data_IF_178534531097
#
_entry.id   IF_178534531097
#
_cell.length_a   1.000
_cell.length_b   1.000
_cell.length_c   1.000
_cell.angle_alpha   90.00
_cell.angle_beta   90.00
_cell.angle_gamma   90.00
#
_symmetry.space_group_name_H-M   'P 1'
#
loop_
_entity.id
_entity.type
_entity.pdbx_description
1 polymer ?
#
# COMPACT_ATOMS: atom_id res chain seq x y z
N UNK A 1 2.34 16.13 17.14
CA UNK A 1 1.36 16.66 15.87
C UNK A 1 -0.08 16.22 16.35
N UNK A 2 -1.18 16.84 16.08
CA UNK A 2 -2.57 16.71 16.18
C UNK A 2 -3.41 16.07 15.22
N UNK A 3 -3.28 15.01 15.37
CA UNK A 3 -4.28 14.37 13.91
C UNK A 3 -5.62 15.36 13.84
N UNK A 4 -5.72 16.10 13.05
CA UNK A 4 -7.24 16.98 13.05
C UNK A 4 -7.47 15.97 11.58
N UNK A 5 -8.81 16.07 11.82
CA UNK A 5 -9.20 15.33 10.37
C UNK A 5 -9.13 16.50 9.35
N UNK A 6 -8.41 15.90 8.25
CA UNK A 6 -8.63 16.90 6.93
C UNK A 6 -9.89 17.05 6.64
N UNK A 7 -9.83 18.47 6.23
CA UNK A 7 -11.27 18.96 5.16
C UNK A 7 -11.47 18.04 4.26
N UNK A 8 -12.48 17.36 4.13
CA UNK A 8 -12.88 16.37 2.77
C UNK A 8 -12.85 17.04 1.53
N UNK A 9 -11.50 17.25 0.75
CA UNK A 9 -11.50 16.97 -0.68
C UNK A 9 -12.90 16.38 -1.39
N UNK A 10 -12.83 17.05 -2.65
CA UNK A 10 -14.19 16.54 -3.00
C UNK A 10 -14.56 15.10 -3.21
N UNK A 11 -15.34 14.41 -2.45
CA UNK A 11 -15.58 12.78 -2.19
C UNK A 11 -16.03 12.38 -3.96
N UNK A 12 -14.94 11.45 -4.52
CA UNK A 12 -15.55 10.99 -5.36
C UNK A 12 -16.52 10.49 -5.65
N UNK A 13 -17.50 10.57 -6.91
CA UNK A 13 -18.43 10.20 -7.05
C UNK A 13 -19.09 8.35 -6.92
N UNK A 14 -17.43 7.70 -6.75
CA UNK A 14 -17.93 5.96 -6.47
C UNK A 14 -16.68 5.77 -5.35
N UNK A 15 -16.70 4.53 -5.19
CA UNK A 15 -15.49 4.03 -3.80
C UNK A 15 -14.96 3.36 -5.05
N UNK A 16 -13.32 2.86 -4.55
CA UNK A 16 -13.36 1.58 -5.04
C UNK A 16 -12.89 0.03 -4.16
N UNK A 17 -13.64 -0.87 -4.60
CA UNK A 17 -13.52 -1.66 -4.17
C UNK A 17 -12.75 -3.41 -4.48
N UNK A 18 -12.22 -4.27 -3.77
CA UNK A 18 -11.47 -4.93 -4.34
C UNK A 18 -12.64 -6.22 -5.26
N UNK A 19 -12.08 -6.69 -6.16
CA UNK A 19 -12.81 -7.96 -6.60
C UNK A 19 -13.82 -8.27 -6.40
N UNK A 20 -13.60 -9.24 -4.88
CA UNK A 20 -14.68 -9.85 -4.32
C UNK A 20 -15.70 -8.71 -3.44
N UNK A 21 -15.31 -7.68 -3.61
CA UNK A 21 -16.32 -6.65 -2.99
C UNK A 21 -15.88 -6.45 -1.22
N UNK A 22 -15.17 -7.22 -0.53
CA UNK A 22 -14.82 -7.31 0.91
C UNK A 22 -14.38 -6.10 1.55
N UNK A 23 -13.53 -5.20 0.75
CA UNK A 23 -12.97 -4.26 1.01
C UNK A 23 -12.57 -3.46 0.15
N UNK A 24 -12.91 -2.45 0.62
CA UNK A 24 -13.12 -0.64 0.28
C UNK A 24 -11.57 -0.05 0.52
N UNK A 25 -11.41 0.74 -0.77
CA UNK A 25 -9.70 1.59 -0.45
C UNK A 25 -10.27 2.98 -1.28
N UNK A 26 -10.13 3.88 -0.33
CA UNK A 26 -9.84 4.93 -0.58
C UNK A 26 -8.77 6.22 -0.92
N UNK A 27 -8.38 6.93 -1.83
CA UNK A 27 -7.48 7.79 -1.84
C UNK A 27 -7.69 9.37 -1.70
N UNK A 28 -7.18 9.93 -0.36
CA UNK A 28 -8.08 11.20 -0.05
C UNK A 28 -6.28 12.22 0.26
N UNK A 29 -6.33 13.17 -0.68
CA UNK A 29 -5.14 14.52 -0.38
C UNK A 29 -5.58 15.15 0.82
N UNK A 30 -4.80 14.74 1.85
CA UNK A 30 -4.87 15.80 3.18
C UNK A 30 -4.30 16.79 3.19
N UNK A 31 -3.58 17.31 1.93
CA UNK A 31 -2.40 18.42 1.92
C UNK A 31 -1.65 18.45 1.20
N UNK A 32 -0.74 19.59 0.48
CA UNK A 32 0.39 19.37 -0.20
C UNK A 32 1.49 18.32 0.51
N UNK A 33 1.78 17.36 -0.06
CA UNK A 33 2.72 16.36 0.13
C UNK A 33 1.96 15.42 1.08
N UNK A 34 0.84 15.01 1.39
CA UNK A 34 0.59 13.79 2.50
C UNK A 34 -1.17 13.42 1.34
N UNK A 35 -0.86 12.20 1.81
CA UNK A 35 -2.70 11.45 1.21
C UNK A 35 -2.39 10.54 2.19
N UNK A 36 -3.68 10.02 2.56
CA UNK A 36 -4.32 8.90 2.85
C UNK A 36 -4.81 7.68 1.77
N UNK A 37 -4.17 6.31 2.13
CA UNK A 37 -5.22 5.40 1.70
C UNK A 37 -5.70 4.57 2.73
N UNK A 38 -6.78 4.83 2.82
CA UNK A 38 -8.15 3.78 3.91
C UNK A 38 -7.94 2.26 3.13
N UNK A 39 -8.26 0.85 4.06
CA UNK A 39 -8.31 0.10 4.04
C UNK A 39 -10.16 -0.13 4.77
N UNK A 40 -11.14 -0.33 4.29
CA UNK A 40 -12.19 -0.22 4.96
C UNK A 40 -13.11 -1.64 5.01
N UNK A 41 -13.24 -2.69 5.26
CA UNK A 41 -13.86 -3.89 5.44
C UNK A 41 -15.43 -4.34 5.35
N UNK A 42 -16.06 -4.76 4.81
CA UNK A 42 -17.53 -4.67 4.65
C UNK A 42 -18.41 -6.26 5.53
N UNK A 43 -17.37 -7.70 5.59
CA UNK A 43 -17.73 -8.98 5.35
C UNK A 43 -18.27 -9.21 6.62
N UNK A 44 -19.57 -9.56 7.10
CA UNK A 44 -19.94 -9.64 8.14
C UNK A 44 -19.42 -10.17 9.28
N UNK A 45 -19.26 -9.71 10.61
CA UNK A 45 -20.11 -8.39 10.95
C UNK A 45 -19.43 -7.18 10.92
N UNK A 46 -18.70 -7.15 9.92
CA UNK A 46 -18.10 -5.31 9.73
C UNK A 46 -18.80 -4.87 8.70
N UNK A 47 -19.13 -3.15 8.49
CA UNK A 47 -19.73 -2.47 7.94
C UNK A 47 -19.04 -1.80 7.43
N UNK A 48 -18.72 -1.36 5.83
CA UNK A 48 -18.48 -0.30 5.36
C UNK A 48 -18.53 1.13 6.00
N UNK A 49 -17.56 2.24 5.84
CA UNK A 49 -17.51 3.52 6.74
C UNK A 49 -17.33 3.33 8.34
N UNK A 50 -17.26 2.09 8.77
CA UNK A 50 -17.23 2.21 10.20
C UNK A 50 -16.11 1.70 10.90
N UNK A 51 -15.64 2.22 11.51
CA UNK A 51 -14.01 2.06 11.19
C UNK A 51 -14.04 1.02 13.04
N UNK A 52 -13.39 -0.30 12.10
CA UNK A 52 -13.42 -1.78 13.36
C UNK A 52 -11.80 -1.57 13.54
N UNK A 53 -11.51 -0.62 14.17
CA UNK A 53 -9.79 -0.11 14.57
C UNK A 53 -9.56 -1.55 15.59
N UNK A 54 -8.04 -1.99 14.94
CA UNK A 54 -7.13 -2.98 15.43
C UNK A 54 -8.11 -4.46 14.68
N UNK A 55 -8.92 -4.41 13.81
CA UNK A 55 -10.08 -5.66 13.35
C UNK A 55 -9.62 -5.71 11.94
N UNK A 56 -9.09 -4.94 10.71
CA UNK A 56 -8.41 -5.46 10.26
C UNK A 56 -8.54 -4.06 8.82
N UNK A 57 -9.51 -2.99 9.41
CA UNK A 57 -9.74 -1.44 9.12
C UNK A 57 -8.71 -0.61 9.62
N UNK A 58 -7.74 0.30 8.69
CA UNK A 58 -7.24 1.32 9.12
C UNK A 58 -6.18 1.29 7.49
N UNK A 59 -5.47 1.53 7.55
CA UNK A 59 -4.94 2.49 5.68
C UNK A 59 -3.37 2.78 6.30
N UNK A 60 -2.54 3.51 4.86
CA UNK A 60 -1.54 3.93 5.33
C UNK A 60 -1.64 5.73 5.01
N UNK A 61 -0.73 6.50 5.63
CA UNK A 61 -0.41 7.71 6.09
C UNK A 61 0.56 7.98 4.79
N UNK A 62 0.42 8.65 3.51
CA UNK A 62 1.78 8.83 2.90
C UNK A 62 1.91 10.09 3.06
N UNK A 63 3.28 10.49 3.10
CA UNK A 63 4.37 11.41 3.19
C UNK A 63 5.00 11.72 1.83
N UNK A 64 4.93 12.90 1.10
CA UNK A 64 6.60 13.46 0.71
C UNK A 64 7.33 13.77 1.50
N UNK A 65 8.81 14.07 1.37
CA UNK A 65 9.89 14.40 1.78
C UNK A 65 10.67 14.46 0.42
N UNK A 66 10.61 15.88 0.28
CA UNK A 66 11.80 16.39 -1.17
C UNK A 66 10.77 15.30 -2.37
N UNK A 67 11.64 14.26 -2.72
CA UNK A 67 11.51 13.40 -4.02
C UNK A 67 10.49 12.22 -3.54
N UNK A 68 11.09 11.80 -1.99
CA UNK A 68 10.83 10.62 -1.26
C UNK A 68 9.01 10.68 -1.26
N UNK A 69 8.44 9.40 -1.73
CA UNK A 69 7.51 8.97 -1.16
C UNK A 69 7.62 7.73 -0.43
N UNK A 70 6.75 8.18 0.77
CA UNK A 70 7.04 7.14 2.08
C UNK A 70 5.68 6.55 2.37
N UNK A 71 5.37 5.83 3.26
CA UNK A 71 4.25 5.54 4.52
C UNK A 71 4.98 5.99 5.58
N UNK A 72 4.61 6.73 6.33
CA UNK A 72 4.71 7.15 7.61
C UNK A 72 4.31 6.38 8.50
N UNK A 73 3.00 5.69 8.12
CA UNK A 73 2.57 5.00 9.50
C UNK A 73 1.57 3.85 8.66
N UNK A 74 0.77 2.88 8.74
CA UNK A 74 0.13 2.25 8.21
C UNK A 74 -0.79 1.22 9.75
N UNK A 75 -2.07 1.41 9.45
CA UNK A 75 -2.47 0.02 10.37
C UNK A 75 -3.42 -0.92 9.23
N UNK A 76 -2.88 -1.73 9.35
CA UNK A 76 -3.05 -2.78 8.92
C UNK A 76 -3.48 -4.94 9.84
N UNK A 77 -4.44 -5.41 9.28
CA UNK A 77 -4.50 -6.61 9.73
C UNK A 77 -4.45 -7.16 11.09
N UNK A 78 -4.86 -6.07 11.62
CA UNK A 78 -4.96 -6.43 13.31
C UNK A 78 -4.06 -6.16 13.96
N UNK A 79 -2.88 -5.76 13.36
CA UNK A 79 -1.57 -5.16 13.95
C UNK A 79 -1.74 -3.67 14.66
N UNK A 80 -2.43 -3.02 14.76
CA UNK A 80 -2.75 -2.12 15.31
C UNK A 80 -2.06 -0.75 14.48
N UNK A 81 -1.61 0.57 14.92
CA UNK A 81 -1.14 1.04 14.49
C UNK A 81 0.50 1.13 14.41
N UNK A 82 1.04 1.37 13.43
CA UNK A 82 2.42 1.24 13.13
C UNK A 82 3.05 2.38 12.30
N UNK A 83 3.94 2.69 12.99
CA UNK A 83 4.86 4.26 12.80
C UNK A 83 5.98 3.82 12.40
N UNK A 84 6.89 4.14 11.19
CA UNK A 84 7.88 3.78 11.07
C UNK A 84 8.69 4.81 10.66
N UNK A 85 9.95 4.65 11.42
CA UNK A 85 10.87 5.53 11.48
C UNK A 85 12.23 4.93 10.46
N UNK A 86 12.97 6.33 10.42
CA UNK A 86 14.24 5.77 9.74
C UNK A 86 15.26 6.26 11.10
N UNK A 87 16.98 6.10 10.58
CA UNK A 87 18.12 6.65 12.05
C UNK A 87 17.86 7.72 12.45
N UNK A 88 17.22 8.65 11.50
CA UNK A 88 16.97 10.01 12.02
C UNK A 88 16.16 10.62 13.23
N UNK A 89 15.13 9.60 13.34
CA UNK A 89 14.25 9.76 14.51
C UNK A 89 14.50 9.53 16.32
N UNK A 90 15.83 9.32 15.72
CA UNK A 90 16.84 9.82 17.37
C UNK A 90 17.63 11.15 17.70
N UNK A 91 17.80 11.33 16.47
CA UNK A 91 18.90 12.41 16.18
C UNK A 91 20.06 12.19 15.47
N UNK A 92 20.03 10.99 15.04
CA UNK A 92 21.36 10.35 14.28
C UNK A 92 21.55 11.52 12.60
N UNK A 93 22.36 11.75 12.71
CA UNK A 93 22.65 11.94 11.06
C UNK A 93 22.85 11.28 10.24
N UNK A 94 22.10 10.19 10.25
CA UNK A 94 21.77 9.35 8.84
C UNK A 94 20.60 9.62 7.95
N UNK A 95 21.01 10.18 6.95
CA UNK A 95 19.91 10.71 6.22
C UNK A 95 19.39 9.80 5.28
N UNK A 96 18.39 8.93 6.34
CA UNK A 96 17.02 8.01 5.75
C UNK A 96 15.99 8.43 5.78
N UNK A 97 15.21 8.19 4.59
CA UNK A 97 13.59 8.89 4.70
C UNK A 97 12.77 8.16 6.15
N UNK A 98 12.27 9.13 6.79
CA UNK A 98 11.97 8.78 7.65
C UNK A 98 10.62 8.30 7.63
N UNK A 99 9.91 6.86 7.23
CA UNK A 99 9.26 6.04 7.06
C UNK A 99 9.10 5.30 5.90
N UNK A 100 8.61 4.15 5.27
CA UNK A 100 9.12 3.08 4.46
C UNK A 100 8.89 3.63 3.12
N UNK A 101 9.91 3.64 2.35
CA UNK A 101 9.94 3.99 1.06
C UNK A 101 9.18 3.32 0.36
N UNK A 102 8.36 4.04 -0.75
CA UNK A 102 7.34 3.59 -1.38
C UNK A 102 8.61 3.53 -3.10
N UNK A 103 8.72 5.21 -3.55
CA UNK A 103 9.47 5.48 -4.74
C UNK A 103 10.06 6.93 -4.52
N UNK A 104 11.16 7.03 -5.27
CA UNK A 104 11.49 8.55 -5.74
C UNK A 104 11.02 8.94 -6.82
N UNK A 105 11.18 10.59 -7.09
CA UNK A 105 10.61 11.19 -8.29
C UNK A 105 12.21 11.77 -8.59
N UNK A 106 11.99 12.32 -9.77
CA UNK A 106 11.32 11.45 -11.32
C UNK A 106 10.96 10.13 -10.94
N UNK A 107 10.79 8.96 -11.39
CA UNK A 107 11.16 8.06 -12.07
C UNK A 107 10.74 7.80 -13.26
N UNK A 108 11.55 6.82 -13.99
CA UNK A 108 11.52 6.30 -15.59
C UNK A 108 10.62 4.99 -15.67
N UNK A 109 11.13 4.61 -16.75
CA UNK A 109 10.10 3.18 -17.25
C UNK A 109 11.20 2.29 -16.51
N UNK A 110 12.84 2.26 -16.62
CA UNK A 110 13.91 1.12 -16.00
C UNK A 110 13.22 1.09 -14.29
N UNK A 111 13.59 0.30 -14.05
CA UNK A 111 13.47 -0.44 -12.51
C UNK A 111 14.94 0.64 -11.56
N UNK A 112 14.13 2.07 -10.92
CA UNK A 112 15.22 2.40 -9.94
C UNK A 112 15.12 1.80 -8.47
N UNK A 113 16.27 1.67 -7.65
CA UNK A 113 16.25 0.87 -6.35
C UNK A 113 16.78 1.65 -5.16
N UNK A 114 16.39 1.50 -3.93
CA UNK A 114 17.55 1.87 -2.81
C UNK A 114 16.85 1.16 -1.41
N UNK A 115 18.20 0.74 -0.99
CA UNK A 115 18.03 0.11 0.47
C UNK A 115 17.62 1.62 1.63
N UNK A 116 16.89 1.30 2.21
CA UNK A 116 16.72 2.04 3.32
C UNK A 116 16.85 1.66 4.31
N UNK A 117 16.95 2.19 5.69
CA UNK A 117 16.77 1.40 7.15
C UNK A 117 15.55 2.29 8.06
N UNK A 118 14.59 1.27 7.99
CA UNK A 118 13.45 1.49 9.14
C UNK A 118 13.38 0.57 10.39
N UNK A 119 12.39 0.94 10.79
CA UNK A 119 11.72 0.34 11.72
C UNK A 119 10.43 0.71 11.89
N UNK A 120 9.69 -0.29 12.86
CA UNK A 120 8.05 0.32 13.14
C UNK A 120 8.15 0.55 14.60
N UNK A 121 7.36 1.41 15.23
CA UNK A 121 6.83 1.23 16.56
C UNK A 121 5.42 1.90 16.82
N UNK A 122 5.16 1.64 17.63
CA UNK A 122 3.52 1.90 18.04
C UNK A 122 2.92 3.23 18.40
N UNK A 123 3.74 4.32 18.62
CA UNK A 123 4.17 5.19 19.14
C UNK A 123 5.29 6.78 17.66
N UNK A 124 4.47 7.88 17.63
CA UNK A 124 5.02 8.93 16.53
C UNK A 124 6.41 9.38 16.83
N UNK A 125 6.57 9.09 18.55
CA UNK A 125 7.83 9.63 19.47
C UNK A 125 8.87 8.82 19.58
N UNK A 126 8.76 7.60 19.53
CA UNK A 126 9.18 6.52 20.03
C UNK A 126 10.17 5.89 19.03
N UNK A 127 11.46 6.18 18.89
CA UNK A 127 12.34 6.34 18.26
C UNK A 127 13.33 4.69 18.33
N UNK A 128 12.68 3.45 17.35
CA UNK A 128 13.95 2.69 18.17
C UNK A 128 15.28 2.56 18.20
N UNK A 129 15.99 1.80 18.74
CA UNK A 129 16.99 1.32 18.94
C UNK A 129 17.92 0.96 17.85
N UNK A 130 17.47 0.19 16.74
CA UNK A 130 17.87 -0.57 16.19
C UNK A 130 17.36 -0.50 14.81
N UNK A 131 17.81 -0.28 13.12
CA UNK A 131 17.14 -0.13 11.92
C UNK A 131 17.40 -1.39 11.38
N UNK A 132 16.29 -1.84 10.25
CA UNK A 132 16.54 -2.96 9.48
C UNK A 132 16.76 -2.61 8.06
N UNK A 133 17.85 -3.45 7.60
CA UNK A 133 17.71 -2.87 5.96
C UNK A 133 16.10 -3.39 5.04
N UNK A 134 16.05 -2.20 4.33
CA UNK A 134 14.74 -2.27 3.38
C UNK A 134 15.05 -1.64 2.14
N UNK A 135 15.02 -2.87 1.15
CA UNK A 135 15.65 -2.91 -0.15
C UNK A 135 13.62 -2.22 -0.92
N UNK A 136 14.01 -1.42 -1.54
CA UNK A 136 12.48 -1.33 -2.41
C UNK A 136 13.35 -1.11 -4.00
N UNK A 137 12.78 -1.22 -4.93
CA UNK A 137 13.01 -0.88 -6.14
C UNK A 137 11.35 -0.17 -7.06
N UNK A 138 11.56 0.54 -8.05
CA UNK A 138 10.68 1.30 -8.27
C UNK A 138 10.13 1.60 -9.85
N UNK A 139 9.58 1.47 -10.67
CA UNK A 139 8.96 1.85 -11.90
C UNK A 139 8.23 2.78 -12.41
N UNK A 140 7.74 3.21 -13.31
CA UNK A 140 6.57 3.80 -14.31
C UNK A 140 6.24 2.87 -15.33
N UNK A 141 4.69 2.72 -15.56
CA UNK A 141 4.21 1.59 -16.32
C UNK A 141 3.12 2.38 -16.43
N UNK A 142 2.90 1.65 -18.03
CA UNK A 142 1.24 2.03 -18.56
C UNK A 142 0.43 0.71 -17.71
N UNK A 143 -0.85 0.45 -17.45
CA UNK A 143 -0.99 -0.76 -17.16
C UNK A 143 -2.74 -0.43 -17.60
N UNK A 144 -2.93 -1.61 -17.94
CA UNK A 144 -4.43 -2.52 -18.61
C UNK A 144 -4.74 -2.97 -17.24
N UNK A 145 -5.67 -2.09 -16.55
CA UNK A 145 -6.40 -2.79 -15.21
C UNK A 145 -8.03 -3.02 -15.76
N UNK A 146 -8.49 -4.71 -15.53
CA UNK A 146 -9.65 -4.81 -15.12
C UNK A 146 -10.88 -3.62 -14.86
N UNK A 147 -11.81 -3.40 -15.59
CA UNK A 147 -12.95 -2.25 -14.79
C UNK A 147 -14.04 -3.12 -14.06
N UNK A 148 -14.69 -2.89 -13.67
CA UNK A 148 -16.03 -3.39 -12.96
C UNK A 148 -17.02 -1.81 -12.25
N UNK A 149 -18.38 -1.86 -13.12
CA UNK A 149 -18.96 -1.22 -12.43
C UNK A 149 -19.80 -1.89 -11.67
N UNK A 150 -19.60 -1.84 -10.34
CA UNK A 150 -20.43 -2.61 -9.16
C UNK A 150 -19.80 -4.22 -9.43
N UNK A 151 -21.28 -4.76 -10.07
CA UNK A 151 -21.39 -6.47 -10.75
C UNK A 151 -20.64 -6.23 -12.41
N UNK A 152 -20.87 -5.54 -12.72
CA UNK A 152 -21.24 -5.21 -14.54
C UNK A 152 -19.88 -4.90 -14.67
N UNK A 153 -19.00 -5.97 -15.38
CA UNK A 153 -17.69 -5.73 -16.14
C UNK A 153 -17.89 -4.95 -17.13
N UNK A 154 -16.43 -3.88 -16.85
CA UNK A 154 -16.11 -3.22 -18.23
C UNK A 154 -15.18 -2.96 -19.13
N UNK A 155 -15.33 -2.50 -20.40
CA UNK A 155 -13.76 -2.22 -21.35
C UNK A 155 -12.49 -2.20 -19.51
N UNK A 156 -11.39 -2.93 -20.15
CA UNK A 156 -10.27 -2.31 -19.29
C UNK A 156 -9.82 -0.93 -19.62
N UNK A 157 -9.20 -0.28 -18.31
CA UNK A 157 -8.79 1.16 -18.18
C UNK A 157 -7.51 1.25 -18.17
N UNK A 158 -6.76 2.22 -19.57
CA UNK A 158 -5.51 2.62 -19.31
C UNK A 158 -4.89 2.86 -18.41
N UNK A 159 -3.92 3.40 -17.25
CA UNK A 159 -3.47 4.28 -16.66
C UNK A 159 -2.07 4.44 -16.56
N UNK A 160 -1.24 5.06 -16.64
CA UNK A 160 -0.13 5.47 -16.14
C UNK A 160 0.36 4.64 -14.35
N UNK A 161 1.09 4.07 -14.18
CA UNK A 161 1.03 3.62 -12.94
C UNK A 161 2.58 4.13 -12.57
N UNK A 162 2.78 3.84 -11.22
CA UNK A 162 4.10 3.41 -10.38
C UNK A 162 4.18 2.11 -9.49
N UNK A 163 4.88 1.16 -9.98
CA UNK A 163 4.91 0.07 -9.66
C UNK A 163 6.01 0.16 -8.64
N UNK A 164 6.20 -0.09 -7.14
CA UNK A 164 6.80 -0.55 -6.11
C UNK A 164 6.69 -1.97 -5.21
N UNK A 165 7.99 -2.01 -5.37
CA UNK A 165 8.42 -3.02 -4.67
C UNK A 165 9.11 -3.48 -3.47
N UNK A 166 8.91 -3.81 -2.24
CA UNK A 166 9.42 -3.73 -0.89
C UNK A 166 9.61 -5.16 -0.84
N UNK A 167 11.24 -5.21 -0.51
CA UNK A 167 11.56 -6.27 -0.10
C UNK A 167 11.85 -6.31 1.39
N UNK A 168 11.34 -7.54 1.77
CA UNK A 168 11.44 -8.00 3.65
C UNK A 168 13.72 -8.27 3.72
N UNK A 169 14.13 -7.37 3.58
CA UNK A 169 15.83 -7.07 3.53
C UNK A 169 16.40 -6.36 3.14
N UNK A 170 17.67 -7.00 2.43
CA UNK A 170 19.00 -5.58 1.68
C UNK A 170 18.53 -5.64 0.56
N UNK A 171 17.93 -6.77 -0.32
CA UNK A 171 18.06 -7.11 -1.66
C UNK A 171 16.92 -8.71 -1.49
N UNK A 172 16.78 -8.61 -3.32
CA UNK A 172 16.07 -9.60 -3.46
C UNK A 172 16.55 -11.51 -3.05
N UNK A 173 17.69 -11.46 -3.28
CA UNK A 173 18.29 -13.05 -2.87
C UNK A 173 17.99 -13.58 -2.01
N UNK A 174 18.28 -12.71 -0.90
CA UNK A 174 17.85 -12.45 0.79
C UNK A 174 16.69 -12.20 1.23
N UNK A 175 15.52 -11.42 0.87
CA UNK A 175 14.22 -11.14 0.90
C UNK A 175 13.28 -12.45 1.29
N UNK A 176 12.44 -12.56 2.39
CA UNK A 176 11.91 -13.43 2.67
C UNK A 176 10.38 -13.79 2.24
N UNK A 177 10.04 -12.47 1.85
CA UNK A 177 8.89 -11.95 1.53
C UNK A 177 8.84 -10.57 0.49
N UNK A 178 7.45 -10.17 -0.48
CA UNK A 178 7.71 -8.48 -0.95
C UNK A 178 6.21 -8.48 -1.00
N UNK A 179 6.17 -7.05 -0.36
CA UNK A 179 5.14 -6.13 -0.77
C UNK A 179 5.30 -5.68 -2.50
N UNK A 180 4.07 -5.97 -3.01
CA UNK A 180 3.81 -4.74 -4.26
C UNK A 180 2.93 -4.07 -4.56
N UNK A 181 2.73 -2.93 -4.83
CA UNK A 181 2.15 -1.71 -4.79
C UNK A 181 1.94 -1.12 -5.93
N UNK A 182 0.78 -1.04 -6.44
CA UNK A 182 0.91 -0.21 -7.83
C UNK A 182 -0.06 0.85 -7.56
N UNK A 183 0.16 2.28 -7.94
CA UNK A 183 -0.32 3.22 -7.58
C UNK A 183 -0.49 4.12 -9.36
N UNK A 184 -1.63 4.51 -9.78
CA UNK A 184 -2.45 4.26 -10.92
C UNK A 184 -2.71 6.09 -10.47
N UNK A 185 -2.16 6.55 -11.96
CA UNK A 185 -2.59 8.06 -11.46
C UNK A 185 -3.85 8.77 -11.63
N UNK A 186 -4.01 9.29 -10.56
CA UNK A 186 -5.53 10.06 -10.41
C UNK A 186 -6.26 9.05 -9.47
N UNK A 187 -5.74 7.62 -9.40
CA UNK A 187 -6.67 7.19 -8.61
C UNK A 187 -5.69 6.27 -6.98
N UNK A 188 -4.78 6.32 -6.66
CA UNK A 188 -3.67 5.84 -5.71
C UNK A 188 -3.58 5.08 -6.05
N UNK A 189 -3.55 4.03 -5.09
CA UNK A 189 -3.21 2.78 -4.97
C UNK A 189 -4.58 1.93 -5.51
N UNK A 190 -4.45 0.71 -5.88
CA UNK A 190 -5.11 -0.19 -7.20
C UNK A 190 -4.81 -1.24 -7.39
N UNK A 191 -3.31 -1.62 -6.48
CA UNK A 191 -3.23 -2.93 -6.27
C UNK A 191 -2.25 -3.30 -5.42
N UNK A 192 -2.42 -4.31 -4.55
CA UNK A 192 -1.38 -4.52 -3.82
C UNK A 192 -1.06 -6.32 -3.37
N UNK A 193 0.01 -6.48 -3.42
CA UNK A 193 0.38 -8.13 -3.57
C UNK A 193 1.46 -8.68 -2.50
N UNK A 194 0.81 -9.86 -2.09
CA UNK A 194 1.98 -10.05 -0.93
C UNK A 194 2.73 -11.84 -1.31
N UNK A 195 3.56 -11.79 -1.64
CA UNK A 195 4.59 -12.40 -2.27
C UNK A 195 5.22 -13.23 -1.30
N UNK A 196 5.37 -14.88 -0.95
CA UNK A 196 6.69 -15.32 -0.35
C UNK A 196 7.25 -15.41 -1.10
N UNK A 197 9.00 -15.84 -0.56
CA UNK A 197 9.97 -16.43 -0.80
C UNK A 197 9.97 -18.08 -0.63
N UNK A 198 10.77 -19.11 -2.15
CA UNK A 198 10.50 -20.46 -1.16
C UNK A 198 11.74 -20.29 -0.18
N UNK A 199 11.93 -19.64 0.31
CA UNK A 199 13.01 -19.95 1.62
C UNK A 199 12.43 -19.25 2.60
N UNK A 200 11.08 -18.17 2.73
CA UNK A 200 10.97 -18.02 3.80
C UNK A 200 10.53 -19.03 4.93
N UNK A 201 11.18 -18.26 6.31
CA UNK A 201 11.16 -19.47 7.46
C UNK A 201 9.75 -19.27 7.80
N UNK A 202 8.97 -18.47 8.20
CA UNK A 202 7.16 -18.32 8.63
C UNK A 202 6.87 -17.56 7.44
N UNK A 203 6.22 -18.34 6.37
CA UNK A 203 5.44 -18.07 5.43
C UNK A 203 3.72 -17.02 6.42
N UNK A 204 3.84 -16.08 5.45
CA UNK A 204 2.01 -15.99 5.80
C UNK A 204 1.20 -16.96 5.13
N UNK A 205 0.12 -17.30 5.64
CA UNK A 205 -0.86 -17.94 5.31
C UNK A 205 -1.22 -17.12 4.09
N UNK A 206 -1.83 -17.92 3.37
CA UNK A 206 -2.65 -17.23 1.88
C UNK A 206 -4.18 -17.51 1.78
N UNK A 207 -4.05 -16.20 1.51
CA UNK A 207 -5.94 -15.88 1.38
C UNK A 207 -5.94 -16.79 0.28
N UNK A 208 -7.34 -17.06 0.58
CA UNK A 208 -7.99 -18.31 0.20
C UNK A 208 -8.46 -17.46 -1.47
N UNK A 209 -8.69 -17.47 -2.76
CA UNK A 209 -9.18 -16.97 -4.01
C UNK A 209 -8.61 -15.61 -4.29
N UNK A 210 -6.53 -15.74 -3.43
CA UNK A 210 -6.11 -14.72 -3.95
C UNK A 210 -5.33 -14.28 -5.16
N UNK A 211 -4.96 -15.55 -6.32
CA UNK A 211 -5.02 -15.64 -7.62
C UNK A 211 -6.12 -15.36 -8.19
N UNK A 212 -6.86 -15.98 -8.11
CA UNK A 212 -8.43 -15.60 -9.20
C UNK A 212 -9.23 -14.23 -8.43
N UNK A 213 -8.50 -13.56 -7.58
CA UNK A 213 -9.39 -11.74 -7.25
C UNK A 213 -7.88 -11.24 -7.80
N UNK A 214 -7.03 -11.33 -8.29
CA UNK A 214 -6.15 -10.63 -9.16
C UNK A 214 -5.83 -11.08 -10.54
N UNK A 215 -6.66 -10.41 -11.58
CA UNK A 215 -6.18 -11.01 -12.76
C UNK A 215 -4.77 -10.36 -13.04
N UNK A 216 -3.76 -11.31 -14.27
CA UNK A 216 -2.34 -10.62 -14.51
C UNK A 216 -2.36 -9.29 -15.27
N UNK A 217 -1.52 -8.34 -14.70
CA UNK A 217 -1.59 -6.96 -15.46
C UNK A 217 -0.13 -7.27 -15.32
N UNK A 218 -0.03 -5.73 -16.49
CA UNK A 218 1.54 -5.78 -16.64
C UNK A 218 2.41 -5.50 -15.32
N UNK A 219 3.49 -6.15 -15.13
CA UNK A 219 4.47 -6.38 -14.00
C UNK A 219 3.96 -6.71 -12.58
N UNK A 220 2.79 -7.84 -13.30
CA UNK A 220 2.06 -8.38 -11.68
C UNK A 220 2.92 -10.13 -12.25
N UNK A 221 4.27 -10.53 -12.78
CA UNK A 221 4.79 -11.46 -12.90
C UNK A 221 5.56 -11.80 -11.66
N UNK A 222 5.40 -13.13 -11.10
CA UNK A 222 6.48 -13.61 -9.55
C UNK A 222 7.48 -12.59 -9.92
N UNK A 223 8.33 -12.31 -8.52
CA UNK A 223 9.82 -11.55 -8.44
C UNK A 223 11.12 -12.02 -8.77
N UNK A 224 10.49 -13.73 -8.66
CA UNK A 224 11.25 -14.95 -9.42
C UNK A 224 10.84 -15.89 -8.84
N UNK A 225 11.86 -16.88 -9.36
CA UNK A 225 11.73 -18.54 -9.51
C UNK A 225 10.98 -19.20 -7.99
N UNK A 226 10.41 -19.59 -8.03
CA UNK A 226 9.48 -20.25 -6.52
C UNK A 226 8.82 -19.45 -5.71
N UNK A 227 8.59 -17.96 -5.94
CA UNK A 227 7.77 -17.39 -5.48
C UNK A 227 6.88 -17.51 -4.87
N UNK A 228 5.67 -17.17 -4.27
CA UNK A 228 3.99 -17.43 -4.19
C UNK A 228 3.75 -16.45 -3.95
N UNK A 229 2.77 -16.21 -4.74
CA UNK A 229 1.19 -14.93 -4.42
C UNK A 229 0.38 -15.45 -3.03
N UNK A 230 0.59 -14.80 -2.06
CA UNK A 230 -0.10 -15.52 -1.28
C UNK A 230 -1.00 -14.41 -0.88
N UNK A 231 -1.42 -12.99 -1.11
CA UNK A 231 -2.75 -12.15 -0.71
C UNK A 231 -2.42 -11.04 -1.79
N UNK A 232 -3.44 -10.87 -2.41
CA UNK A 232 -3.71 -10.19 -3.59
C UNK A 232 -4.76 -9.16 -3.39
N UNK A 233 -4.91 -7.88 -3.38
CA UNK A 233 -6.52 -6.84 -3.10
C UNK A 233 -6.01 -6.25 -4.81
N UNK A 234 -6.92 -6.23 -5.57
CA UNK A 234 -7.28 -5.22 -6.54
C UNK A 234 -8.27 -4.20 -6.73
N UNK A 235 -7.92 -3.08 -6.14
CA UNK A 235 -9.32 -2.03 -5.74
C UNK A 235 -9.80 -1.62 -7.22
N UNK A 236 -10.12 -2.37 -8.43
CA UNK A 236 -10.66 -1.61 -9.71
C UNK A 236 -12.45 -2.47 -10.01
N UNK A 237 -13.05 -2.64 -8.61
CA UNK A 237 -14.58 -2.47 -8.87
C UNK A 237 -15.02 -1.15 -7.87
N UNK A 238 -15.41 -0.46 -8.96
CA UNK A 238 -16.22 1.21 -8.67
C UNK A 238 -17.70 0.93 -8.25
N UNK A 239 -18.29 1.22 -6.79
CA UNK A 239 -19.55 1.53 -6.49
C UNK A 239 -19.96 2.83 -6.80
N UNK A 240 -20.88 3.21 -6.71
CA UNK A 240 -21.30 4.70 -6.89
C UNK A 240 -22.62 4.45 -5.82
N UNK A 241 -22.52 6.17 -5.01
CA UNK A 241 -23.61 5.89 -3.97
C UNK A 241 -22.95 5.93 -2.54
N UNK A 242 -22.35 4.67 -2.17
CA UNK A 242 -21.21 5.06 -1.18
C UNK A 242 -20.52 6.07 -1.14
N UNK A 243 -20.38 6.89 -0.77
CA UNK A 243 -19.75 8.18 -0.50
C UNK A 243 -18.43 8.56 0.44
N UNK A 244 -18.86 8.15 1.13
CA UNK A 244 -17.82 8.53 2.73
C UNK A 244 -17.01 7.20 2.91
N UNK A 245 -15.68 7.45 2.85
CA UNK A 245 -14.62 7.16 2.74
C UNK A 245 -14.60 6.95 4.29
N UNK A 246 -14.26 5.77 4.84
CA UNK A 246 -13.87 5.99 5.96
C UNK A 246 -13.01 6.50 6.92
N UNK A 247 -13.23 7.04 7.82
CA UNK A 247 -12.71 8.23 8.58
C UNK A 247 -11.10 7.19 8.97
N UNK A 248 -10.10 8.45 8.15
CA UNK A 248 -8.34 7.27 8.13
C UNK A 248 -7.77 8.62 8.07
N UNK A 249 -6.27 8.56 9.20
CA UNK A 249 -6.15 8.32 9.69
C UNK A 249 -7.29 8.64 11.37
#
# INVERSE_FOLDING_TARGET
>A
MDPRPARSAPTLPWRKFDLAGEQASDALLLGPGQATHSFDFGDAPRRFGQRDAGRGDGGNLIASRGADILVAMTEDGGAGIQWFHGPECGGSQEASPGGWLLFRLPAGPDWAEATTRLQRTAAPDRCPARYVPSFTRWRRVTVDYPWMDDTAPRPPFRADSMISEHFGGRDIMTADHLERFWFAQGLGMVRWERWEAPNAVSPAPSRPGAAEQCPLVTGGDAPGPGWVLTDCRMWTRFRRGEQQAMPWP
#
